data_IF_137578455967
#
_entry.id   IF_137578455967
#
_cell.length_a   1.000
_cell.length_b   1.000
_cell.length_c   1.000
_cell.angle_alpha   90.00
_cell.angle_beta   90.00
_cell.angle_gamma   90.00
#
_symmetry.space_group_name_H-M   'P 1'
#
loop_
_entity.id
_entity.type
_entity.pdbx_description
1 polymer ?
#
# COMPACT_ATOMS: atom_id res chain seq x y z
N UNK A 1 7.58 24.38 14.56
CA UNK A 1 6.89 25.14 13.51
C UNK A 1 5.98 26.11 14.81
N UNK A 2 6.05 27.66 14.96
CA UNK A 2 5.77 28.45 15.36
C UNK A 2 4.07 28.32 15.28
N UNK A 3 2.91 28.87 16.13
CA UNK A 3 1.60 28.65 16.25
C UNK A 3 1.66 30.15 14.62
N UNK A 4 2.18 30.72 14.71
CA UNK A 4 1.69 31.99 13.19
C UNK A 4 2.31 31.41 12.04
N UNK A 5 3.34 30.14 11.97
CA UNK A 5 3.76 29.88 10.86
C UNK A 5 2.62 29.14 10.66
N UNK A 6 2.08 27.83 11.44
CA UNK A 6 0.85 27.21 11.21
C UNK A 6 -0.01 27.93 10.80
N UNK A 7 -0.76 28.76 10.95
CA UNK A 7 -1.69 29.72 10.67
C UNK A 7 -1.46 30.08 9.28
N UNK A 8 0.27 30.52 8.79
CA UNK A 8 0.24 31.05 7.43
C UNK A 8 -0.01 29.67 6.49
N UNK A 9 0.63 28.62 6.71
CA UNK A 9 0.84 27.57 6.15
C UNK A 9 -1.47 26.85 6.03
N UNK A 10 -1.73 27.22 6.90
CA UNK A 10 -3.13 27.02 6.97
C UNK A 10 -3.84 28.34 5.88
N UNK A 11 -3.56 29.17 5.92
CA UNK A 11 -4.48 30.29 5.04
C UNK A 11 -3.68 30.51 3.48
N UNK A 12 -2.60 29.78 3.10
CA UNK A 12 -2.45 29.63 2.17
C UNK A 12 -2.53 27.93 1.74
N UNK A 13 -3.21 27.33 1.85
CA UNK A 13 -4.17 26.27 1.86
C UNK A 13 -5.54 26.53 0.94
N UNK A 14 -5.96 27.89 1.72
CA UNK A 14 -6.82 28.72 0.83
C UNK A 14 -6.95 29.92 -0.04
N UNK A 15 -5.90 29.78 -0.59
CA UNK A 15 -5.48 30.70 -1.64
C UNK A 15 -6.11 30.75 -3.08
N UNK A 16 -6.26 29.42 -3.40
CA UNK A 16 -7.03 28.90 -4.37
C UNK A 16 -8.77 29.19 -3.96
N UNK A 17 -9.26 29.42 -2.90
CA UNK A 17 -10.24 29.35 -2.28
C UNK A 17 -10.74 30.50 -1.17
N UNK A 18 -10.38 32.11 -2.05
CA UNK A 18 -10.38 32.88 -1.29
C UNK A 18 -11.76 33.44 -0.31
N UNK A 19 -12.76 33.29 -0.93
CA UNK A 19 -14.23 33.25 0.05
C UNK A 19 -14.21 32.24 1.06
N UNK A 20 -13.60 31.16 0.70
CA UNK A 20 -13.73 29.73 2.55
C UNK A 20 -12.61 30.41 2.98
N UNK A 21 -11.25 31.31 2.84
CA UNK A 21 -10.45 32.06 3.55
C UNK A 21 -11.47 33.35 4.58
N UNK A 22 -12.15 33.66 3.47
CA UNK A 22 -12.81 35.13 4.16
C UNK A 22 -13.62 34.61 5.28
N UNK A 23 -14.37 33.60 4.99
CA UNK A 23 -15.23 32.90 5.94
C UNK A 23 -14.65 31.96 7.35
N UNK A 24 -13.31 31.65 7.18
CA UNK A 24 -12.72 31.26 8.25
C UNK A 24 -12.48 32.69 9.07
N UNK A 25 -11.93 33.58 8.29
CA UNK A 25 -11.52 34.73 8.78
C UNK A 25 -12.04 35.44 9.50
N UNK A 26 -13.54 35.57 9.45
CA UNK A 26 -14.64 36.42 9.48
C UNK A 26 -15.54 36.19 11.23
N UNK A 27 -15.21 35.18 11.71
CA UNK A 27 -15.21 35.13 13.20
C UNK A 27 -15.35 33.99 13.82
N UNK A 28 -14.86 34.04 14.93
CA UNK A 28 -14.20 32.43 16.11
C UNK A 28 -15.27 31.99 16.45
N UNK A 29 -16.78 32.15 15.81
CA UNK A 29 -17.30 31.11 16.25
C UNK A 29 -17.40 29.99 14.94
N UNK A 30 -17.44 28.61 15.59
CA UNK A 30 -17.79 27.99 14.76
C UNK A 30 -18.57 27.55 14.00
N UNK A 31 -19.95 27.53 15.02
CA UNK A 31 -21.23 27.41 14.33
C UNK A 31 -21.42 28.37 13.09
N UNK A 32 -21.01 29.60 13.56
CA UNK A 32 -21.08 30.83 12.27
C UNK A 32 -20.32 30.00 11.20
N UNK A 33 -18.96 30.18 11.30
CA UNK A 33 -18.22 29.66 10.29
C UNK A 33 -18.68 28.46 9.47
N UNK A 34 -19.08 27.33 10.37
CA UNK A 34 -19.54 26.55 10.04
C UNK A 34 -20.84 26.20 8.73
N UNK A 35 -21.69 27.38 9.09
CA UNK A 35 -22.86 27.68 8.46
C UNK A 35 -22.75 28.44 7.37
N UNK A 36 -21.36 29.54 7.20
CA UNK A 36 -21.42 30.24 5.90
C UNK A 36 -20.20 29.68 5.05
N UNK A 37 -19.78 28.04 5.35
CA UNK A 37 -18.81 27.40 4.80
C UNK A 37 -20.00 26.77 3.64
N UNK A 38 -20.95 26.36 4.53
CA UNK A 38 -21.57 25.07 3.87
C UNK A 38 -22.55 25.85 2.94
N UNK A 39 -22.62 27.50 3.27
CA UNK A 39 -23.93 28.34 2.06
C UNK A 39 -23.06 28.33 1.13
N UNK A 40 -21.65 28.51 1.29
CA UNK A 40 -21.27 28.71 0.17
C UNK A 40 -20.87 27.33 -1.06
N UNK A 41 -20.61 26.33 -0.48
CA UNK A 41 -20.20 24.97 -0.65
C UNK A 41 -21.51 24.67 -2.25
N UNK A 42 -22.58 25.41 -1.29
CA UNK A 42 -24.04 24.90 -1.55
C UNK A 42 -24.25 26.16 -2.90
N UNK A 43 -24.05 27.32 -2.65
CA UNK A 43 -24.20 28.18 -3.69
C UNK A 43 -23.62 28.01 -5.09
N UNK A 44 -22.27 27.58 -4.65
CA UNK A 44 -20.94 27.17 -5.94
C UNK A 44 -21.55 25.55 -6.52
N UNK A 45 -22.10 25.16 -6.28
CA UNK A 45 -22.66 23.70 -6.54
C UNK A 45 -23.70 24.17 -7.44
N UNK A 46 -24.56 24.64 -7.06
CA UNK A 46 -25.63 25.21 -7.93
C UNK A 46 -25.36 25.86 -9.11
N UNK A 47 -24.52 27.18 -8.68
CA UNK A 47 -24.09 27.75 -9.65
C UNK A 47 -23.15 26.60 -11.05
N UNK A 48 -22.82 25.93 -10.18
CA UNK A 48 -22.16 24.80 -12.03
C UNK A 48 -22.88 24.35 -12.59
N UNK A 49 -24.44 23.45 -11.58
CA UNK A 49 -25.25 23.08 -12.09
C UNK A 49 -26.11 23.71 -13.72
N UNK A 50 -26.37 24.93 -13.10
CA UNK A 50 -26.54 25.74 -14.38
C UNK A 50 -26.10 26.13 -15.43
N UNK A 51 -24.34 26.38 -15.28
CA UNK A 51 -23.48 26.24 -16.56
C UNK A 51 -23.71 25.19 -16.87
N UNK A 52 -24.29 24.92 -18.72
CA UNK A 52 -23.80 23.85 -19.65
C UNK A 52 -22.65 24.64 -20.47
N UNK A 53 -21.78 23.59 -20.00
CA UNK A 53 -20.53 23.48 -20.91
C UNK A 53 -19.24 24.17 -20.46
N UNK A 54 -18.91 24.75 -19.34
CA UNK A 54 -17.64 24.96 -19.04
C UNK A 54 -16.73 24.34 -18.69
N UNK A 55 -16.65 23.40 -18.26
CA UNK A 55 -15.85 22.26 -17.48
C UNK A 55 -15.93 20.94 -18.25
N UNK A 56 -14.50 20.13 -18.18
CA UNK A 56 -14.16 19.13 -18.75
C UNK A 56 -15.31 18.20 -17.56
N UNK A 57 -16.40 16.54 -18.27
CA UNK A 57 -16.60 16.77 -17.29
C UNK A 57 -15.77 15.14 -16.31
N UNK A 58 -14.82 14.85 -16.35
CA UNK A 58 -14.34 14.42 -15.05
C UNK A 58 -13.73 15.67 -13.73
N UNK A 59 -13.36 16.84 -14.46
CA UNK A 59 -13.28 17.79 -13.60
C UNK A 59 -14.64 18.02 -12.77
N UNK A 60 -15.61 18.16 -13.04
CA UNK A 60 -16.94 18.48 -12.91
C UNK A 60 -17.33 17.06 -11.49
N UNK A 61 -16.67 15.84 -12.25
CA UNK A 61 -17.49 14.88 -10.68
C UNK A 61 -16.11 14.73 -10.07
N UNK A 62 -15.10 15.27 -9.78
CA UNK A 62 -14.01 15.64 -8.95
C UNK A 62 -14.26 16.81 -8.35
N UNK A 63 -14.75 17.75 -8.68
CA UNK A 63 -15.39 18.52 -8.19
C UNK A 63 -16.87 18.35 -7.02
N UNK A 64 -17.85 18.00 -7.72
CA UNK A 64 -18.78 17.41 -7.10
C UNK A 64 -18.47 16.39 -5.63
N UNK A 65 -17.38 15.75 -5.98
CA UNK A 65 -16.85 14.66 -5.20
C UNK A 65 -15.83 15.21 -3.78
N UNK A 66 -15.25 16.33 -4.29
CA UNK A 66 -14.46 17.30 -3.26
C UNK A 66 -14.82 17.91 -2.25
N UNK A 67 -16.56 18.82 -3.23
CA UNK A 67 -17.26 19.30 -2.27
C UNK A 67 -18.33 18.50 -1.53
N UNK A 68 -18.68 17.70 -2.03
CA UNK A 68 -19.46 16.72 -1.08
C UNK A 68 -18.24 15.94 0.33
N UNK A 69 -17.09 15.53 -0.06
CA UNK A 69 -16.28 14.97 1.20
C UNK A 69 -15.98 16.42 1.95
N UNK A 70 -15.54 17.39 1.99
CA UNK A 70 -15.74 18.71 2.57
C UNK A 70 -16.91 19.31 3.40
N UNK A 71 -18.04 18.53 2.95
CA UNK A 71 -19.72 19.24 3.66
C UNK A 71 -19.55 17.67 4.49
N UNK A 72 -19.09 16.61 4.44
CA UNK A 72 -18.67 15.73 5.26
C UNK A 72 -17.75 15.99 5.98
N UNK A 73 -16.64 16.66 5.76
CA UNK A 73 -15.81 17.51 6.98
C UNK A 73 -16.15 18.05 8.11
N UNK A 74 -17.64 18.71 7.59
CA UNK A 74 -18.02 19.93 8.19
C UNK A 74 -19.37 19.43 9.31
N UNK A 75 -19.83 18.58 8.60
CA UNK A 75 -20.64 17.66 9.52
C UNK A 75 -20.30 17.24 10.85
N UNK A 76 -21.56 18.15 12.05
CA UNK A 76 -21.68 18.07 13.42
C UNK A 76 -21.54 16.35 13.55
N UNK A 77 -22.62 15.52 12.77
CA UNK A 77 -22.74 13.78 12.88
C UNK A 77 -21.28 13.32 12.97
N UNK A 78 -20.54 13.41 12.15
CA UNK A 78 -19.04 12.83 11.76
C UNK A 78 -18.49 13.45 12.53
N UNK A 79 -17.74 14.97 12.86
CA UNK A 79 -16.74 15.25 14.19
C UNK A 79 -17.35 14.64 15.48
N UNK A 80 -18.74 13.99 15.61
CA UNK A 80 -18.69 13.94 17.01
C UNK A 80 -18.19 11.66 16.69
N UNK A 81 -18.35 11.02 15.37
CA UNK A 81 -18.14 9.81 15.49
C UNK A 81 -16.33 9.73 15.43
N UNK A 82 -15.80 10.87 14.73
CA UNK A 82 -14.27 10.81 14.95
C UNK A 82 -13.83 11.46 15.71
N UNK A 83 -14.24 12.00 17.04
CA UNK A 83 -13.75 12.59 18.08
C UNK A 83 -12.85 13.99 17.99
N UNK A 84 -13.04 14.16 16.74
CA UNK A 84 -12.36 15.62 16.35
C UNK A 84 -13.27 16.57 15.59
N UNK A 85 -12.91 18.17 15.31
CA UNK A 85 -13.66 19.04 14.64
C UNK A 85 -12.61 19.44 14.24
N UNK A 86 -11.78 19.11 12.61
CA UNK A 86 -11.34 19.98 11.73
C UNK A 86 -11.53 21.26 11.38
N UNK A 87 -12.73 21.61 11.45
CA UNK A 87 -13.71 22.79 11.69
C UNK A 87 -12.69 23.96 13.04
N UNK A 88 -13.09 23.62 14.05
CA UNK A 88 -13.23 23.79 15.40
C UNK A 88 -11.34 24.09 15.60
N UNK A 89 -10.73 23.33 15.15
CA UNK A 89 -9.05 23.34 14.78
C UNK A 89 -8.66 24.53 13.92
N UNK A 90 -9.35 24.68 12.66
CA UNK A 90 -8.87 25.99 12.20
C UNK A 90 -9.29 27.10 12.81
N UNK A 91 -10.21 27.28 13.36
CA UNK A 91 -10.51 28.51 13.70
C UNK A 91 -10.13 28.86 15.08
N UNK A 92 -9.90 27.70 15.84
CA UNK A 92 -8.92 27.68 17.20
C UNK A 92 -7.20 28.41 16.35
N UNK A 93 -6.60 27.76 15.62
CA UNK A 93 -5.37 27.97 15.24
C UNK A 93 -5.60 29.48 14.75
N UNK A 94 -7.10 29.94 13.86
CA UNK A 94 -6.53 31.67 13.34
C UNK A 94 -7.01 32.17 14.57
N UNK A 95 -8.18 32.32 14.94
CA UNK A 95 -8.78 33.44 16.36
C UNK A 95 -8.43 33.01 17.42
N UNK A 96 -7.74 31.65 18.22
CA UNK A 96 -7.43 31.54 19.45
C UNK A 96 -6.02 32.66 20.21
N UNK A 97 -6.34 32.20 21.55
CA UNK A 97 -5.43 33.28 22.56
C UNK A 97 -4.68 32.03 22.99
N UNK A 98 -5.12 30.57 23.06
CA UNK A 98 -3.93 29.56 24.03
C UNK A 98 -3.15 29.48 23.61
N UNK A 99 -2.52 29.23 25.05
CA UNK A 99 -0.86 29.27 24.65
C UNK A 99 -0.73 27.29 24.19
N UNK A 100 0.38 27.43 24.09
CA UNK A 100 1.52 26.28 23.92
C UNK A 100 1.23 24.77 23.36
N UNK A 101 -0.34 24.84 23.44
CA UNK A 101 -0.30 23.04 23.29
C UNK A 101 -1.09 23.72 21.75
N UNK A 102 -0.54 23.44 21.06
CA UNK A 102 -1.36 23.45 19.19
C UNK A 102 -0.83 22.26 18.88
N UNK A 103 -1.48 21.38 18.69
CA UNK A 103 -1.06 19.70 17.83
C UNK A 103 -0.25 20.50 16.49
N UNK A 104 0.43 19.96 15.97
CA UNK A 104 1.15 20.15 14.96
C UNK A 104 1.14 19.08 13.89
N UNK A 105 0.42 19.36 12.80
CA UNK A 105 0.00 18.12 11.46
C UNK A 105 1.15 18.19 10.99
N UNK A 106 1.41 16.94 10.43
CA UNK A 106 2.17 16.59 9.34
C UNK A 106 1.78 17.17 8.10
N UNK A 107 2.94 17.76 7.54
CA UNK A 107 3.27 18.21 6.02
C UNK A 107 2.21 17.58 4.99
N UNK A 108 2.02 16.21 5.16
CA UNK A 108 0.67 14.88 4.85
C UNK A 108 -0.84 16.09 5.18
N UNK A 109 -1.33 16.44 5.91
CA UNK A 109 -1.88 17.05 6.38
C UNK A 109 -2.46 18.23 5.53
N UNK A 110 -1.56 19.01 5.39
CA UNK A 110 -1.72 20.30 4.60
C UNK A 110 -1.63 20.00 3.15
N UNK A 111 -1.04 19.24 2.50
CA UNK A 111 -1.33 18.67 1.36
C UNK A 111 -2.64 18.45 0.89
N UNK A 112 -3.38 17.53 1.68
CA UNK A 112 -4.45 16.84 1.66
C UNK A 112 -5.97 18.08 1.93
N UNK A 113 -5.47 18.96 2.33
CA UNK A 113 -6.78 20.06 2.49
C UNK A 113 -6.74 20.78 1.51
N UNK A 114 -5.23 21.25 1.04
CA UNK A 114 -4.83 22.09 -0.17
C UNK A 114 -5.11 21.30 -1.42
N UNK A 115 -4.93 19.96 -1.40
CA UNK A 115 -6.04 19.65 -2.84
C UNK A 115 -7.06 19.18 -2.97
N UNK A 116 -8.13 18.93 -1.58
CA UNK A 116 -9.11 19.18 -1.02
C UNK A 116 -9.80 20.74 -1.88
N UNK A 117 -8.98 21.44 -1.42
CA UNK A 117 -9.36 23.05 -1.84
C UNK A 117 -9.34 23.26 -3.30
N UNK A 118 -8.36 22.62 -3.69
CA UNK A 118 -8.24 22.78 -5.28
C UNK A 118 -9.08 21.40 -6.17
N UNK A 119 -9.65 20.73 -5.56
CA UNK A 119 -10.54 20.15 -5.57
C UNK A 119 -11.96 20.56 -6.07
N UNK A 120 -12.19 21.82 -4.58
CA UNK A 120 -13.58 22.41 -4.91
C UNK A 120 -13.67 23.82 -6.02
N UNK A 121 -12.66 24.06 -6.41
CA UNK A 121 -12.70 25.46 -7.13
C UNK A 121 -12.22 24.96 -8.51
N UNK A 122 -11.53 23.96 -8.70
CA UNK A 122 -11.54 23.21 -10.22
C UNK A 122 -10.06 22.88 -10.24
N UNK A 123 -9.17 23.61 -9.83
CA UNK A 123 -7.87 23.41 -10.17
C UNK A 123 -7.34 22.29 -10.26
N UNK A 124 -7.58 21.33 -10.38
CA UNK A 124 -7.11 20.28 -11.02
C UNK A 124 -6.19 19.38 -12.26
N UNK A 125 -5.30 19.61 -11.96
CA UNK A 125 -3.97 19.17 -12.42
C UNK A 125 -3.94 17.82 -13.42
N UNK A 126 -5.05 17.13 -13.29
CA UNK A 126 -4.58 15.88 -13.87
C UNK A 126 -5.51 15.59 -15.10
N UNK A 127 -6.73 16.45 -15.44
CA UNK A 127 -7.24 16.51 -16.69
C UNK A 127 -7.12 17.95 -17.27
N UNK A 128 -5.38 18.30 -17.60
CA UNK A 128 -5.72 19.87 -18.12
C UNK A 128 -5.80 19.11 -20.32
N UNK A 129 -6.77 19.69 -20.35
CA UNK A 129 -7.48 19.05 -21.89
C UNK A 129 -6.72 20.17 -22.82
N UNK A 130 -5.90 21.27 -22.22
CA UNK A 130 -5.50 22.01 -23.06
C UNK A 130 -4.71 21.72 -24.11
N UNK A 131 -4.04 20.00 -24.42
CA UNK A 131 -3.54 19.42 -25.32
C UNK A 131 -4.85 18.63 -26.32
N UNK A 132 -5.99 18.40 -26.17
CA UNK A 132 -6.55 17.51 -27.32
C UNK A 132 -6.97 18.13 -28.21
N UNK A 133 -6.78 19.26 -28.57
CA UNK A 133 -6.80 20.14 -29.53
C UNK A 133 -6.62 20.28 -31.05
N UNK A 134 -6.17 19.89 -31.51
CA UNK A 134 -5.30 19.61 -33.14
C UNK A 134 -6.03 18.40 -34.03
N UNK A 135 -6.31 17.09 -32.98
CA UNK A 135 -6.39 16.31 -34.30
C UNK A 135 -7.93 15.73 -34.83
N UNK A 136 -8.94 17.64 -34.01
CA UNK A 136 -10.21 17.28 -34.57
C UNK A 136 -10.43 18.40 -35.97
N UNK A 137 -9.83 18.89 -35.89
CA UNK A 137 -9.71 20.16 -36.81
C UNK A 137 -9.15 19.72 -37.99
N UNK A 138 -8.82 18.68 -38.80
CA UNK A 138 -8.25 18.11 -39.84
C UNK A 138 -8.91 16.84 -40.38
N UNK A 139 -9.05 16.32 -41.33
CA UNK A 139 -9.21 15.50 -41.98
C UNK A 139 -8.26 14.31 -42.65
N UNK A 140 -8.00 13.27 -42.77
CA UNK A 140 -7.69 12.43 -43.39
C UNK A 140 -6.38 11.92 -42.93
N UNK A 141 -5.14 12.05 -43.98
CA UNK A 141 -3.98 11.92 -43.51
C UNK A 141 -3.29 12.97 -42.39
N UNK A 142 -3.35 14.24 -42.93
CA UNK A 142 -2.90 15.48 -41.97
C UNK A 142 -3.28 14.95 -40.33
N UNK A 143 -4.76 14.61 -40.47
CA UNK A 143 -4.94 14.08 -39.29
C UNK A 143 -4.47 12.81 -38.16
N UNK A 144 -4.59 11.96 -39.32
CA UNK A 144 -3.52 10.96 -38.51
C UNK A 144 -2.16 11.29 -38.38
N UNK A 145 -1.27 12.58 -39.26
CA UNK A 145 0.03 12.85 -38.57
C UNK A 145 0.19 13.75 -37.31
N UNK A 146 -0.78 14.49 -36.90
CA UNK A 146 -1.18 15.61 -35.97
C UNK A 146 -1.42 14.59 -34.69
N UNK A 147 -2.26 13.79 -34.83
CA UNK A 147 -2.48 12.27 -33.94
C UNK A 147 -1.17 11.47 -33.75
N UNK A 148 -0.64 11.60 -34.25
CA UNK A 148 1.01 10.44 -34.40
C UNK A 148 1.68 11.49 -33.61
N UNK A 149 2.02 12.76 -33.91
CA UNK A 149 2.39 13.75 -33.14
C UNK A 149 2.00 13.92 -31.95
N UNK A 150 0.94 13.98 -31.41
CA UNK A 150 0.35 13.99 -29.63
C UNK A 150 0.09 12.86 -29.14
N UNK A 151 0.67 11.51 -29.91
CA UNK A 151 0.72 10.83 -28.92
C UNK A 151 2.32 10.41 -28.91
N UNK A 152 3.12 10.82 -29.48
CA UNK A 152 4.79 11.23 -28.94
C UNK A 152 5.02 12.21 -27.73
N UNK A 153 4.38 13.27 -27.47
CA UNK A 153 4.06 14.21 -26.80
C UNK A 153 3.59 13.24 -25.68
N UNK A 154 2.66 12.64 -25.62
CA UNK A 154 1.91 12.07 -24.44
C UNK A 154 3.25 10.40 -23.90
N UNK A 155 3.48 10.33 -24.96
CA UNK A 155 4.80 8.80 -24.76
C UNK A 155 5.86 9.54 -23.94
N UNK A 156 6.53 10.86 -24.34
CA UNK A 156 7.22 11.32 -23.31
C UNK A 156 7.21 11.88 -22.21
N UNK A 157 5.74 12.49 -21.77
CA UNK A 157 5.54 12.79 -20.57
C UNK A 157 5.30 11.12 -19.62
N UNK A 158 4.74 10.00 -20.30
CA UNK A 158 4.75 8.90 -19.77
C UNK A 158 6.17 8.55 -19.44
N UNK A 159 6.84 8.79 -20.37
CA UNK A 159 7.99 8.13 -19.95
C UNK A 159 8.73 9.12 -19.03
N UNK A 160 8.91 10.19 -19.08
CA UNK A 160 9.29 11.10 -17.78
C UNK A 160 8.97 10.66 -15.99
N UNK A 161 8.11 10.14 -16.44
CA UNK A 161 7.22 9.77 -14.78
C UNK A 161 7.72 8.44 -14.78
N UNK A 162 7.68 7.30 -15.37
CA UNK A 162 8.34 5.93 -15.37
C UNK A 162 9.49 6.03 -15.11
N UNK A 163 10.73 6.90 -15.56
CA UNK A 163 11.84 6.73 -15.86
C UNK A 163 12.37 7.23 -13.81
N UNK A 164 11.48 8.17 -13.57
CA UNK A 164 11.28 8.23 -12.13
C UNK A 164 11.83 7.45 -11.18
N UNK A 165 11.65 5.73 -11.35
CA UNK A 165 11.58 4.68 -10.75
C UNK A 165 12.50 3.81 -11.18
N UNK A 166 13.46 3.69 -10.41
CA UNK A 166 14.41 2.45 -10.82
C UNK A 166 13.71 1.00 -10.91
N UNK A 167 14.46 0.29 -11.44
CA UNK A 167 13.99 -1.14 -12.24
C UNK A 167 15.17 -2.27 -12.34
N UNK A 168 14.63 -3.07 -12.03
CA UNK A 168 15.57 -4.35 -12.02
C UNK A 168 16.73 -4.37 -13.22
N UNK A 169 16.70 -3.83 -14.36
CA UNK A 169 17.37 -3.77 -15.45
C UNK A 169 18.27 -2.76 -15.28
N UNK A 170 18.19 -1.71 -14.74
CA UNK A 170 19.20 -0.72 -14.36
C UNK A 170 20.53 -0.96 -14.21
N UNK A 171 21.51 -0.62 -14.84
CA UNK A 171 22.91 -0.55 -14.84
C UNK A 171 23.66 -0.94 -13.51
N UNK A 172 22.93 0.03 -12.73
CA UNK A 172 23.52 0.98 -11.10
C UNK A 172 22.84 -0.56 -10.00
N UNK A 173 21.36 -0.86 -10.71
CA UNK A 173 20.57 -1.87 -9.81
C UNK A 173 21.47 -3.51 -9.54
N UNK A 174 21.60 -3.76 -11.19
CA UNK A 174 22.51 -5.14 -11.74
C UNK A 174 23.69 -5.10 -10.47
N UNK A 175 24.58 -4.27 -10.71
CA UNK A 175 26.03 -4.23 -9.95
C UNK A 175 25.86 -4.35 -8.62
N UNK A 176 24.89 -3.38 -8.46
CA UNK A 176 24.48 -3.15 -6.44
C UNK A 176 23.57 -5.06 -6.29
N UNK A 177 23.29 -5.92 -6.77
CA UNK A 177 22.25 -6.90 -6.50
C UNK A 177 23.86 -8.23 -6.74
N UNK A 178 25.10 -7.68 -7.75
CA UNK A 178 25.81 -8.83 -8.34
C UNK A 178 26.86 -8.26 -7.07
N UNK A 179 26.76 -7.66 -6.31
CA UNK A 179 27.63 -7.22 -4.90
C UNK A 179 27.13 -7.85 -3.96
N UNK A 180 25.61 -7.28 -3.77
CA UNK A 180 24.82 -8.48 -2.61
C UNK A 180 24.94 -9.58 -2.76
N UNK A 181 24.79 -10.43 -3.77
CA UNK A 181 25.16 -11.87 -4.14
C UNK A 181 26.07 -12.46 -3.51
N UNK A 182 27.30 -11.70 -4.03
CA UNK A 182 28.95 -11.86 -3.87
C UNK A 182 29.32 -11.84 -2.08
N UNK A 183 28.95 -10.97 -1.32
CA UNK A 183 28.78 -10.72 -0.17
C UNK A 183 28.26 -11.86 1.14
N UNK A 184 26.69 -12.23 0.06
CA UNK A 184 25.89 -13.55 0.64
C UNK A 184 26.91 -14.33 0.17
N UNK A 185 27.20 -14.94 -0.93
CA UNK A 185 28.05 -16.38 -1.10
C UNK A 185 29.31 -16.57 0.03
N UNK A 186 30.15 -15.23 -0.14
CA UNK A 186 31.25 -14.82 1.02
C UNK A 186 30.92 -15.37 2.14
N UNK A 187 29.61 -15.21 2.66
CA UNK A 187 28.72 -15.04 4.17
C UNK A 187 28.80 -16.76 5.10
N UNK A 188 27.80 -17.44 3.40
CA UNK A 188 27.77 -18.79 3.42
C UNK A 188 28.62 -19.62 2.68
N UNK A 189 30.36 -19.11 2.67
CA UNK A 189 30.93 -19.98 1.87
C UNK A 189 30.45 -20.75 0.14
N UNK A 190 29.24 -20.14 -0.29
CA UNK A 190 28.62 -20.81 -1.78
C UNK A 190 29.62 -20.40 -2.71
N UNK A 191 29.45 -20.87 -4.14
CA UNK A 191 29.53 -20.54 -5.04
C UNK A 191 28.85 -20.01 -6.74
N UNK A 192 28.92 -19.69 -7.20
CA UNK A 192 27.53 -19.57 -8.43
C UNK A 192 27.08 -21.14 -9.05
N UNK A 193 27.51 -22.00 -8.95
CA UNK A 193 27.16 -23.00 -9.03
C UNK A 193 25.91 -23.64 -7.87
N UNK A 194 26.22 -22.91 -6.76
CA UNK A 194 25.16 -23.18 -5.32
C UNK A 194 24.48 -21.77 -4.95
N UNK A 195 24.60 -20.43 -5.61
CA UNK A 195 23.70 -19.94 -6.14
C UNK A 195 22.88 -20.26 -6.55
N UNK A 196 22.69 -20.87 -8.02
CA UNK A 196 21.63 -21.58 -8.83
C UNK A 196 20.65 -22.79 -8.17
N UNK A 197 21.20 -23.13 -7.36
CA UNK A 197 20.71 -24.32 -6.68
C UNK A 197 19.70 -23.80 -5.52
N UNK A 198 18.76 -23.90 -5.95
CA UNK A 198 17.08 -23.91 -4.71
C UNK A 198 17.48 -24.32 -4.02
N UNK A 199 17.87 -25.31 -3.65
CA UNK A 199 18.29 -26.29 -2.39
C UNK A 199 19.34 -25.72 -1.25
N UNK A 200 19.83 -24.88 -2.11
CA UNK A 200 21.50 -24.49 -1.35
C UNK A 200 20.67 -22.71 -0.86
N UNK A 201 19.82 -22.53 -1.42
CA UNK A 201 18.58 -21.47 -1.26
C UNK A 201 17.88 -21.50 0.01
N UNK A 202 17.19 -22.46 0.24
CA UNK A 202 16.59 -23.34 0.95
C UNK A 202 17.06 -23.28 2.19
N UNK A 203 18.61 -24.16 2.04
CA UNK A 203 19.24 -24.52 2.98
C UNK A 203 19.57 -23.37 4.02
N UNK A 204 20.09 -21.72 3.25
CA UNK A 204 20.30 -20.77 3.67
C UNK A 204 19.50 -19.55 4.30
N UNK A 205 18.11 -20.57 4.53
CA UNK A 205 16.85 -19.48 4.60
C UNK A 205 17.38 -18.72 6.10
N UNK A 206 17.56 -17.15 5.82
CA UNK A 206 17.59 -16.51 6.68
C UNK A 206 16.50 -16.18 8.03
N UNK A 207 17.05 -16.88 9.15
CA UNK A 207 15.53 -16.82 10.16
C UNK A 207 15.69 -16.02 11.67
N UNK A 208 16.68 -15.09 12.04
CA UNK A 208 16.89 -14.63 13.22
C UNK A 208 17.68 -13.08 12.75
N UNK A 209 17.34 -12.63 13.46
CA UNK A 209 17.88 -10.97 12.96
C UNK A 209 19.60 -10.80 13.33
N UNK A 210 20.49 -11.93 13.88
CA UNK A 210 21.89 -11.80 13.81
C UNK A 210 22.39 -12.13 12.68
N UNK A 211 22.06 -12.68 11.55
CA UNK A 211 22.53 -13.90 10.34
C UNK A 211 21.58 -12.62 9.76
N UNK A 212 20.44 -11.41 9.72
CA UNK A 212 19.98 -11.13 8.58
C UNK A 212 21.22 -9.41 8.53
N UNK A 213 21.27 -9.27 10.05
CA UNK A 213 22.63 -7.94 10.20
C UNK A 213 23.42 -8.29 9.87
N UNK A 214 23.97 -9.35 9.63
CA UNK A 214 25.29 -9.77 8.71
C UNK A 214 25.35 -9.35 7.52
N UNK A 215 24.56 -9.36 7.12
CA UNK A 215 24.15 -9.91 5.18
C UNK A 215 23.47 -8.37 4.94
N UNK A 216 22.80 -7.80 5.77
CA UNK A 216 22.46 -6.19 5.37
C UNK A 216 22.09 -5.47 6.54
N UNK A 217 21.92 -3.96 6.11
CA UNK A 217 21.37 -3.23 7.12
C UNK A 217 20.16 -3.72 7.31
N UNK A 218 20.29 -3.90 9.01
CA UNK A 218 18.60 -3.54 9.51
C UNK A 218 18.40 -2.62 10.74
N UNK A 219 17.47 -1.90 10.60
CA UNK A 219 17.38 -0.83 11.82
C UNK A 219 16.51 -1.28 12.53
N UNK A 220 17.09 -0.40 14.18
CA UNK A 220 16.95 -0.72 15.46
C UNK A 220 15.64 -1.73 15.69
N UNK A 221 13.89 -1.26 14.86
CA UNK A 221 12.60 -1.71 14.65
C UNK A 221 12.63 -3.16 13.97
N UNK A 222 13.33 -2.84 12.69
CA UNK A 222 13.74 -4.40 12.37
C UNK A 222 14.27 -5.48 13.34
N UNK A 223 15.29 -5.12 14.27
CA UNK A 223 15.84 -6.12 14.55
C UNK A 223 15.20 -6.29 15.45
N UNK A 224 14.48 -5.90 16.46
CA UNK A 224 13.78 -6.22 17.70
C UNK A 224 12.54 -7.07 16.93
N UNK A 225 11.94 -6.85 16.04
CA UNK A 225 10.70 -6.85 15.43
C UNK A 225 10.74 -9.16 15.04
N UNK A 226 12.13 -9.21 14.63
CA UNK A 226 12.25 -10.21 13.85
C UNK A 226 12.94 -10.83 15.37
N UNK A 227 13.54 -10.63 16.20
CA UNK A 227 13.69 -11.37 17.43
C UNK A 227 12.93 -11.46 18.27
N UNK A 228 11.43 -10.93 18.12
CA UNK A 228 10.35 -11.10 19.09
C UNK A 228 9.90 -12.16 18.08
N UNK A 229 9.13 -12.02 16.97
CA UNK A 229 9.16 -13.26 15.76
C UNK A 229 9.80 -14.18 15.90
N UNK A 230 10.87 -14.44 16.34
CA UNK A 230 11.75 -15.74 16.22
C UNK A 230 11.04 -16.25 17.60
N UNK A 231 11.35 -15.67 18.88
CA UNK A 231 11.00 -15.52 20.12
C UNK A 231 9.70 -16.52 19.86
N UNK A 232 8.91 -15.57 19.46
CA UNK A 232 7.47 -16.11 19.68
C UNK A 232 6.67 -17.16 18.81
N UNK A 233 7.63 -17.60 18.08
CA UNK A 233 7.04 -18.81 16.77
C UNK A 233 6.29 -17.86 16.02
N UNK A 234 6.47 -16.42 15.55
CA UNK A 234 5.68 -15.69 14.25
C UNK A 234 6.82 -16.72 13.59
N UNK A 235 5.92 -16.70 11.85
CA UNK A 235 6.61 -17.40 11.26
C UNK A 235 7.68 -16.01 10.07
N UNK A 236 9.01 -16.51 10.05
CA UNK A 236 10.01 -15.45 9.62
C UNK A 236 10.69 -16.13 8.90
N UNK A 237 10.66 -15.50 7.25
CA UNK A 237 12.25 -16.55 6.80
C UNK A 237 12.61 -16.09 5.51
N UNK A 238 14.10 -15.51 4.93
CA UNK A 238 13.93 -14.97 4.21
C UNK A 238 14.77 -15.74 3.46
N UNK A 239 15.47 -16.27 1.48
CA UNK A 239 15.98 -16.93 1.26
C UNK A 239 17.56 -15.68 0.75
N UNK A 240 18.39 -16.03 0.46
CA UNK A 240 19.79 -15.72 0.12
C UNK A 240 19.34 -14.41 -0.82
N UNK A 241 18.83 -15.24 -1.88
CA UNK A 241 18.55 -14.44 -3.55
C UNK A 241 17.78 -14.02 -2.71
N UNK A 242 16.47 -13.08 -2.06
CA UNK A 242 15.44 -12.14 -1.86
C UNK A 242 16.08 -11.30 -0.46
N UNK A 243 17.11 -11.42 0.27
CA UNK A 243 17.98 -10.57 0.51
C UNK A 243 18.93 -9.64 -0.12
N UNK A 244 19.44 -10.83 -1.63
CA UNK A 244 20.41 -10.32 -2.21
C UNK A 244 19.46 -8.86 -2.86
N UNK A 245 18.38 -8.82 -3.32
CA UNK A 245 17.35 -7.33 -3.67
C UNK A 245 17.55 -6.14 -2.84
N UNK A 246 18.07 -6.36 -1.31
CA UNK A 246 17.90 -5.00 -0.38
C UNK A 246 18.85 -4.63 -0.79
N UNK A 247 19.21 -3.44 -0.41
CA UNK A 247 20.13 -2.26 -0.16
C UNK A 247 20.76 -2.32 1.06
N UNK A 248 22.39 -2.35 1.48
CA UNK A 248 22.61 -2.42 2.59
C UNK A 248 23.05 -1.42 3.03
N UNK A 249 22.61 -0.27 2.79
CA UNK A 249 23.02 1.08 3.10
C UNK A 249 21.77 1.67 4.46
N UNK A 250 22.06 2.38 5.42
CA UNK A 250 20.91 2.62 6.20
C UNK A 250 19.22 3.31 6.03
N UNK A 251 20.16 4.48 4.86
CA UNK A 251 19.22 5.54 4.33
C UNK A 251 18.70 5.31 3.43
N UNK A 252 18.88 4.23 3.04
CA UNK A 252 17.85 3.72 1.32
C UNK A 252 16.63 3.42 1.36
N UNK A 253 16.28 4.00 0.52
CA UNK A 253 13.94 4.00 0.64
C UNK A 253 13.99 3.35 -0.95
N UNK A 254 14.61 2.86 -1.28
CA UNK A 254 14.55 1.77 -3.01
C UNK A 254 13.79 0.40 -2.71
N UNK A 255 14.75 -0.26 -1.49
CA UNK A 255 13.98 -1.53 -1.58
C UNK A 255 12.81 -1.55 -0.27
N UNK A 256 12.65 -0.41 -0.01
CA UNK A 256 11.57 -0.33 1.07
C UNK A 256 10.44 -1.43 0.82
N UNK A 257 9.69 -1.47 -0.40
CA UNK A 257 8.41 -1.95 -0.81
C UNK A 257 9.39 -3.85 -0.55
N UNK A 258 10.30 -4.64 -1.27
CA UNK A 258 10.94 -5.81 -0.99
C UNK A 258 11.18 -6.06 0.42
N UNK A 259 11.47 -5.35 1.32
CA UNK A 259 11.57 -5.15 3.02
C UNK A 259 10.30 -5.38 3.46
N UNK A 260 9.35 -4.80 2.94
CA UNK A 260 7.98 -4.84 3.73
C UNK A 260 7.86 -6.23 3.33
N UNK A 261 7.30 -6.61 1.97
CA UNK A 261 7.07 -8.01 1.72
C UNK A 261 7.29 -9.22 3.15
N UNK A 262 8.68 -9.22 3.32
CA UNK A 262 9.45 -10.04 3.95
C UNK A 262 9.82 -10.22 5.64
N UNK A 263 10.17 -8.89 5.79
CA UNK A 263 10.56 -8.20 7.34
C UNK A 263 9.75 -7.84 8.10
N UNK A 264 9.42 -8.68 9.31
CA UNK A 264 7.50 -8.35 9.62
C UNK A 264 7.95 -7.02 10.45
N UNK A 265 6.81 -6.03 10.95
CA UNK A 265 6.98 -4.84 11.41
C UNK A 265 6.67 -5.24 12.45
N UNK A 266 7.21 -4.65 13.23
CA UNK A 266 6.89 -4.62 15.10
C UNK A 266 5.38 -4.52 15.23
N UNK A 267 4.68 -4.04 14.79
CA UNK A 267 2.79 -3.58 14.56
C UNK A 267 2.27 -5.20 14.02
N UNK A 268 2.83 -5.51 13.32
CA UNK A 268 2.63 -7.17 12.66
C UNK A 268 2.60 -7.74 13.85
N UNK A 269 4.06 -7.83 14.24
CA UNK A 269 4.14 -9.41 15.41
C UNK A 269 3.65 -8.84 16.22
N UNK A 270 3.11 -7.76 17.14
CA UNK A 270 2.15 -7.60 18.18
C UNK A 270 0.93 -7.92 18.05
N UNK A 271 0.52 -7.42 16.32
CA UNK A 271 -0.64 -7.95 16.52
C UNK A 271 -1.06 -9.44 16.01
N UNK A 272 -0.20 -10.08 15.54
CA UNK A 272 -0.27 -11.07 15.38
C UNK A 272 -0.31 -12.07 16.69
N UNK A 273 0.36 -11.65 17.92
CA UNK A 273 0.50 -12.35 18.97
C UNK A 273 -0.89 -11.59 19.75
N UNK A 274 -1.19 -10.82 19.99
CA UNK A 274 -2.87 -10.28 20.36
C UNK A 274 -3.65 -11.09 19.52
N UNK A 275 -3.51 -11.63 18.81
CA UNK A 275 -4.99 -12.64 18.20
C UNK A 275 -4.54 -13.63 18.54
N UNK A 276 -3.52 -14.34 18.30
CA UNK A 276 -2.98 -15.52 19.23
C UNK A 276 -3.39 -15.78 20.45
N UNK A 277 -3.40 -14.80 21.44
CA UNK A 277 -3.58 -14.85 22.56
C UNK A 277 -4.60 -14.77 23.57
N UNK A 278 -5.63 -14.43 22.10
CA UNK A 278 -6.97 -13.90 22.70
C UNK A 278 -8.06 -15.04 21.99
N UNK A 279 -7.33 -15.82 21.59
CA UNK A 279 -7.94 -17.39 20.17
C UNK A 279 -8.95 -16.46 19.30
N UNK A 280 -8.56 -15.63 19.00
CA UNK A 280 -9.48 -15.15 17.47
C UNK A 280 -8.67 -16.32 16.21
N UNK A 281 -9.67 -16.78 15.56
CA UNK A 281 -9.27 -17.25 14.80
C UNK A 281 -8.28 -16.45 13.49
N UNK A 282 -7.36 -16.88 13.33
CA UNK A 282 -6.43 -16.28 12.17
C UNK A 282 -6.82 -16.83 10.71
N UNK A 283 -8.02 -18.00 10.86
CA UNK A 283 -8.71 -18.65 9.73
C UNK A 283 -9.40 -18.08 8.97
N UNK A 284 -9.37 -16.41 8.55
CA UNK A 284 -10.18 -15.70 7.78
C UNK A 284 -11.12 -16.00 6.79
N UNK A 285 -10.88 -17.08 5.93
CA UNK A 285 -11.15 -17.79 5.25
C UNK A 285 -12.11 -18.96 5.17
N UNK A 286 -11.98 -19.50 6.58
CA UNK A 286 -12.58 -20.43 6.96
C UNK A 286 -11.98 -22.06 6.46
N UNK A 287 -10.82 -22.22 6.35
CA UNK A 287 -10.26 -23.38 5.53
C UNK A 287 -10.71 -24.76 6.16
N UNK A 288 -9.90 -24.81 7.78
CA UNK A 288 -10.92 -25.56 8.66
C UNK A 288 -11.81 -26.07 8.21
N UNK A 289 -13.18 -25.10 8.48
CA UNK A 289 -14.31 -25.99 8.66
C UNK A 289 -15.17 -26.19 6.92
N UNK A 290 -13.97 -25.63 6.40
CA UNK A 290 -14.22 -26.06 4.67
C UNK A 290 -13.45 -27.52 4.11
N UNK A 291 -12.64 -28.02 4.68
CA UNK A 291 -12.12 -29.34 4.78
C UNK A 291 -12.36 -30.80 5.42
N UNK A 292 -12.89 -31.00 4.34
CA UNK A 292 -13.82 -32.44 4.41
C UNK A 292 -12.55 -33.46 4.91
N UNK A 293 -11.39 -33.25 4.32
CA UNK A 293 -10.26 -34.54 4.74
C UNK A 293 -8.91 -33.55 4.83
N UNK A 294 -8.01 -34.03 5.15
CA UNK A 294 -6.60 -33.74 5.41
C UNK A 294 -5.95 -33.51 4.20
N UNK A 295 -5.45 -31.53 4.00
CA UNK A 295 -4.93 -31.67 2.57
C UNK A 295 -6.26 -31.15 1.75
N UNK A 296 -7.59 -31.23 1.85
CA UNK A 296 -8.04 -30.61 0.84
C UNK A 296 -9.14 -29.86 1.65
N UNK A 297 -9.16 -28.21 0.72
CA UNK A 297 -10.21 -27.34 0.91
C UNK A 297 -11.16 -27.40 -0.45
N UNK A 298 -12.63 -27.40 0.21
CA UNK A 298 -13.73 -27.30 -0.83
C UNK A 298 -14.56 -26.75 -0.51
N UNK A 299 -14.74 -25.07 -1.27
CA UNK A 299 -15.56 -24.13 -0.88
C UNK A 299 -16.32 -23.77 -2.50
N UNK A 300 -16.69 -24.87 -3.34
CA UNK A 300 -16.74 -24.59 -4.61
C UNK A 300 -17.30 -25.52 -5.12
N UNK A 301 -18.46 -25.62 -5.97
CA UNK A 301 -18.83 -26.94 -6.38
C UNK A 301 -18.29 -27.88 -7.37
N UNK A 302 -17.28 -27.52 -8.09
CA UNK A 302 -16.25 -28.21 -8.44
C UNK A 302 -14.82 -27.64 -8.56
N UNK A 303 -14.41 -26.87 -7.69
CA UNK A 303 -13.09 -26.25 -7.52
C UNK A 303 -12.49 -27.19 -6.31
N UNK A 304 -11.07 -27.53 -6.36
CA UNK A 304 -11.29 -27.98 -4.77
C UNK A 304 -9.92 -27.35 -4.67
N UNK A 305 -8.74 -27.03 -3.09
CA UNK A 305 -7.65 -27.00 -3.39
C UNK A 305 -7.03 -28.46 -2.56
N UNK A 306 -5.83 -28.74 -3.12
CA UNK A 306 -4.67 -29.66 -2.62
C UNK A 306 -3.43 -28.71 -1.86
N UNK A 307 -3.44 -29.27 -0.48
CA UNK A 307 -2.61 -28.81 -0.15
C UNK A 307 -1.03 -29.90 0.20
N UNK A 308 -0.25 -30.09 -0.54
CA UNK A 308 0.77 -31.13 -0.71
C UNK A 308 1.54 -30.38 0.33
N UNK A 309 1.81 -29.28 0.60
CA UNK A 309 3.11 -28.43 1.40
C UNK A 309 2.26 -27.01 2.00
N UNK A 310 2.67 -26.90 3.01
CA UNK A 310 1.83 -25.80 4.15
C UNK A 310 2.94 -24.64 4.09
N UNK A 311 4.13 -24.64 4.19
CA UNK A 311 5.10 -24.03 4.01
C UNK A 311 5.81 -23.47 3.13
N UNK A 312 6.14 -21.96 2.51
CA UNK A 312 6.99 -21.56 1.63
C UNK A 312 8.72 -21.59 1.91
N UNK A 313 9.51 -21.52 1.07
CA UNK A 313 10.87 -21.25 1.30
C UNK A 313 11.36 -19.96 1.58
N UNK A 314 10.29 -19.08 1.53
CA UNK A 314 10.28 -17.50 1.80
C UNK A 314 9.05 -16.98 2.83
N UNK A 315 8.97 -16.45 3.80
CA UNK A 315 7.72 -16.27 4.36
C UNK A 315 6.92 -14.85 3.79
N UNK A 316 6.21 -14.54 3.30
CA UNK A 316 5.62 -13.10 3.13
C UNK A 316 4.75 -12.67 3.95
N UNK A 317 4.97 -11.56 5.05
CA UNK A 317 4.66 -11.27 5.74
C UNK A 317 2.55 -10.76 5.86
N UNK A 318 2.28 -10.71 4.33
CA UNK A 318 0.68 -10.55 3.86
C UNK A 318 0.26 -11.74 3.65
N UNK A 319 1.10 -13.12 4.25
CA UNK A 319 0.73 -14.18 3.79
C UNK A 319 -0.60 -14.55 4.40
N UNK A 320 -2.21 -14.81 3.70
CA UNK A 320 -2.95 -15.47 4.25
C UNK A 320 -3.50 -16.72 5.35
N UNK A 321 -2.30 -17.18 4.64
CA UNK A 321 -1.65 -18.44 5.82
C UNK A 321 -0.89 -18.68 6.67
N UNK A 322 -0.31 -17.76 6.94
CA UNK A 322 1.18 -17.46 8.24
C UNK A 322 0.71 -18.01 9.52
N UNK A 323 -1.06 -18.18 9.54
CA UNK A 323 -1.37 -18.87 10.82
C UNK A 323 -0.97 -20.55 11.01
N UNK A 324 -1.21 -20.75 9.59
CA UNK A 324 -0.90 -22.29 9.29
C UNK A 324 0.69 -23.04 9.06
N UNK A 325 1.19 -21.97 8.97
CA UNK A 325 2.78 -21.98 9.03
C UNK A 325 3.66 -22.14 10.49
N UNK A 326 4.27 -22.73 11.08
CA UNK A 326 4.57 -22.72 12.23
C UNK A 326 6.29 -21.83 12.14
N UNK A 327 6.85 -21.73 10.84
CA UNK A 327 8.57 -21.84 10.41
C UNK A 327 8.88 -22.24 8.97
N UNK A 328 9.76 -21.48 8.59
CA UNK A 328 10.69 -21.79 7.56
C UNK A 328 11.03 -23.25 7.79
N UNK A 329 10.67 -24.59 6.90
CA UNK A 329 11.26 -25.89 6.88
C UNK A 329 11.53 -26.12 5.63
N UNK A 330 12.65 -27.17 5.50
CA UNK A 330 12.53 -27.75 4.33
C UNK A 330 11.33 -28.77 3.78
N UNK A 331 11.09 -28.63 2.17
CA UNK A 331 9.77 -29.50 1.70
C UNK A 331 9.59 -30.57 2.08
N UNK A 332 10.93 -31.29 2.73
CA UNK A 332 10.86 -32.82 2.74
C UNK A 332 10.39 -33.21 4.51
N UNK A 333 10.47 -31.89 5.00
CA UNK A 333 10.04 -32.30 6.55
C UNK A 333 8.64 -31.86 7.19
N UNK A 334 8.36 -30.99 6.35
CA UNK A 334 6.76 -30.51 6.20
C UNK A 334 5.65 -30.42 4.61
N UNK A 335 6.19 -31.41 3.97
CA UNK A 335 5.65 -32.42 3.05
C UNK A 335 4.09 -33.18 4.04
N UNK A 336 3.11 -33.06 2.73
CA UNK A 336 1.80 -33.91 3.35
C UNK A 336 2.82 -35.05 3.47
N UNK A 337 2.76 -36.34 4.47
CA UNK A 337 2.55 -37.56 4.58
C UNK A 337 2.43 -38.19 2.85
N UNK A 338 3.16 -39.12 2.50
CA UNK A 338 2.75 -39.61 1.35
C UNK A 338 0.95 -40.46 1.17
N UNK A 339 1.58 -41.13 2.49
CA UNK A 339 -0.24 -41.55 2.74
C UNK A 339 -1.59 -40.51 3.35
N UNK A 340 -1.10 -39.79 3.16
CA UNK A 340 -2.12 -38.74 3.51
C UNK A 340 -2.52 -38.14 2.24
N UNK A 341 -1.19 -37.82 1.37
CA UNK A 341 -1.41 -37.06 0.00
C UNK A 341 -1.83 -37.99 -1.10
N UNK A 342 -1.51 -39.44 -1.23
CA UNK A 342 -2.80 -40.47 -1.51
C UNK A 342 -3.86 -40.58 -0.89
N UNK A 343 -4.40 -40.45 -0.22
CA UNK A 343 -6.02 -40.41 0.20
C UNK A 343 -6.43 -39.17 -0.21
N UNK A 344 -5.59 -37.80 -0.07
CA UNK A 344 -6.41 -36.79 -0.80
C UNK A 344 -6.83 -36.74 -2.76
N UNK A 345 -5.45 -37.75 -3.10
CA UNK A 345 -6.07 -37.80 -4.49
C UNK A 345 -6.97 -38.42 -4.57
N UNK A 346 -6.88 -40.05 -3.89
CA UNK A 346 -8.04 -40.93 -4.00
C UNK A 346 -9.84 -40.25 -3.48
N UNK A 347 -9.98 -39.57 -2.32
CA UNK A 347 -10.87 -38.69 -2.50
C UNK A 347 -11.11 -37.52 -3.44
N UNK A 348 -10.78 -36.74 -4.18
CA UNK A 348 -10.75 -36.29 -5.19
C UNK A 348 -11.50 -36.78 -6.59
N UNK A 349 -10.74 -38.14 -7.00
CA UNK A 349 -10.43 -39.14 -7.94
C UNK A 349 -12.33 -39.87 -7.56
N UNK A 350 -12.94 -39.67 -6.41
CA UNK A 350 -14.09 -40.42 -6.26
C UNK A 350 -15.31 -39.49 -6.10
N UNK A 351 -14.75 -38.02 -5.79
CA UNK A 351 -15.49 -37.01 -5.95
C UNK A 351 -15.67 -36.42 -7.29
N UNK A 352 -16.54 -36.81 -8.06
CA UNK A 352 -17.12 -36.48 -9.67
C UNK A 352 -17.53 -35.39 -9.92
N UNK A 353 -18.09 -34.58 -9.21
CA UNK A 353 -18.54 -33.07 -9.88
C UNK A 353 -16.81 -32.43 -9.43
N UNK A 354 -15.89 -32.64 -9.68
CA UNK A 354 -14.77 -31.71 -9.61
C UNK A 354 -14.00 -31.93 -10.70
N UNK A 355 -13.47 -30.37 -11.38
CA UNK A 355 -13.03 -30.65 -12.62
C UNK A 355 -12.02 -29.75 -12.51
N UNK A 356 -11.56 -28.77 -11.49
CA UNK A 356 -10.15 -28.23 -11.16
C UNK A 356 -9.57 -28.35 -9.69
N UNK A 357 -8.07 -28.52 -10.08
CA UNK A 357 -7.79 -28.99 -8.40
C UNK A 357 -6.56 -28.16 -8.76
N UNK A 358 -6.66 -26.88 -7.60
CA UNK A 358 -5.42 -26.12 -7.65
C UNK A 358 -4.65 -26.80 -5.97
N UNK A 359 -3.40 -26.96 -7.13
CA UNK A 359 -2.32 -27.43 -6.02
C UNK A 359 -1.83 -25.82 -5.18
N UNK A 360 -2.06 -25.57 -3.97
CA UNK A 360 -1.43 -24.75 -3.19
C UNK A 360 -0.97 -25.18 -2.15
N UNK A 361 -1.38 -24.62 -0.89
CA UNK A 361 -1.28 -24.34 0.72
C UNK A 361 -0.14 -23.47 0.95
N UNK A 362 1.04 -23.64 0.86
CA UNK A 362 2.37 -22.87 1.01
C UNK A 362 2.83 -22.63 -0.81
N UNK A 363 4.13 -23.26 -1.15
CA UNK A 363 4.60 -23.32 -2.32
C UNK A 363 4.94 -24.89 -2.81
N UNK A 364 4.43 -25.24 -3.87
CA UNK A 364 4.44 -26.64 -4.21
C UNK A 364 5.50 -26.79 -4.90
N UNK A 365 6.08 -25.59 -5.66
CA UNK A 365 7.33 -25.67 -6.92
C UNK A 365 8.71 -26.19 -5.73
#
# INVERSE_FOLDING_TARGET
>A
MSREDLKTKLLEVFEAAPRLRDILLSSDDVHFVRSEMRNYLYNELMVRYDRDRDMHPLIWVAVRSAMAAFENILSRRNERMAGFSLLQYCVDLVHGTSGDQVEHPAPGFFAEMQHLVWGITGHISIYDDSEVTDCFVSEGREAAEIRSRDLSEMAAGIHGLVERYTWGMDEEVVETRERNKQRIMDYFGGNDEDWNDWRWQVRHVIRDADTLKDLVYVSAEEEEAVREARKHHVPFGITPYYVSLMDNEPDSTRDRTVRAQVIPSRFYVESFLRSRNEGQSMDFMLERDTSPIDGITRRYPMIVILKPIVTCPQICVYCQRNWEIDDVWQPSEKGMPRKALDKAVQWIEKTKEIREVLVTGGDPL
#
